data_IF_659502233112
#
_entry.id   IF_659502233112
#
_cell.length_a   1.000
_cell.length_b   1.000
_cell.length_c   1.000
_cell.angle_alpha   90.00
_cell.angle_beta   90.00
_cell.angle_gamma   90.00
#
_symmetry.space_group_name_H-M   'P 1'
#
loop_
_entity.id
_entity.type
_entity.pdbx_description
1 polymer ?
#
# COMPACT_ATOMS: atom_id res chain seq x y z
N UNK A 1 -13.29 -13.93 -6.99
CA UNK A 1 -13.07 -12.53 -7.66
C UNK A 1 -12.63 -11.43 -6.63
N UNK A 2 -11.80 -10.53 -7.89
CA UNK A 2 -11.04 -9.12 -7.07
C UNK A 2 -11.45 -8.43 -7.99
N UNK A 3 -11.88 -7.21 -7.44
CA UNK A 3 -12.09 -5.84 -7.86
C UNK A 3 -10.93 -4.77 -7.88
N UNK A 4 -9.93 -4.21 -8.78
CA UNK A 4 -8.89 -3.89 -8.59
C UNK A 4 -7.90 -4.61 -8.74
N UNK A 5 -7.02 -4.53 -10.09
CA UNK A 5 -5.57 -5.01 -10.72
C UNK A 5 -4.73 -4.08 -10.35
N UNK A 6 -4.76 -3.42 -9.14
CA UNK A 6 -3.02 -2.75 -8.40
C UNK A 6 -2.18 -3.93 -7.98
N UNK A 7 -1.07 -3.33 -7.16
CA UNK A 7 -0.39 -4.08 -6.28
C UNK A 7 -1.31 -4.93 -5.29
N UNK A 8 -2.49 -4.60 -4.66
CA UNK A 8 -3.13 -5.26 -3.61
C UNK A 8 -3.60 -6.69 -4.35
N UNK A 9 -4.47 -6.26 -5.56
CA UNK A 9 -5.08 -7.51 -6.00
C UNK A 9 -4.43 -8.63 -7.06
N UNK A 10 -3.38 -8.21 -7.53
CA UNK A 10 -1.96 -8.88 -8.43
C UNK A 10 -1.29 -9.78 -7.28
N UNK A 11 -1.14 -9.21 -6.13
CA UNK A 11 -0.39 -10.35 -4.82
C UNK A 11 -1.39 -11.45 -4.55
N UNK A 12 -2.81 -10.56 -4.06
CA UNK A 12 -3.73 -11.68 -3.46
C UNK A 12 -4.12 -12.14 -4.75
N UNK A 13 -4.40 -12.19 -6.12
CA UNK A 13 -4.15 -13.24 -7.11
C UNK A 13 -3.11 -13.94 -6.77
N UNK A 14 -2.09 -13.94 -7.55
CA UNK A 14 -0.96 -14.97 -7.43
C UNK A 14 -1.03 -15.51 -6.42
N UNK A 15 -0.78 -15.65 -4.91
CA UNK A 15 -1.16 -16.02 -4.25
C UNK A 15 -2.07 -16.98 -3.98
N UNK A 16 -3.37 -16.90 -3.83
CA UNK A 16 -4.49 -17.14 -4.24
C UNK A 16 -3.84 -18.67 -5.19
N UNK A 17 -3.76 -18.23 -6.33
CA UNK A 17 -3.23 -18.69 -7.59
C UNK A 17 -2.51 -20.12 -7.18
N UNK A 18 -1.26 -19.48 -6.47
CA UNK A 18 -0.19 -20.37 -5.92
C UNK A 18 -0.87 -21.82 -4.80
N UNK A 19 -2.08 -21.53 -4.33
CA UNK A 19 -2.67 -21.93 -3.45
C UNK A 19 -3.91 -22.68 -4.43
N UNK A 20 -3.65 -22.98 -5.39
CA UNK A 20 -4.52 -23.58 -6.68
C UNK A 20 -6.04 -23.49 -6.77
N UNK A 21 -6.13 -21.80 -6.50
CA UNK A 21 -7.55 -21.09 -6.75
C UNK A 21 -7.57 -20.65 -7.81
N UNK A 22 -8.96 -20.64 -8.39
CA UNK A 22 -9.23 -19.56 -10.02
C UNK A 22 -9.40 -18.05 -9.33
N UNK A 23 -8.88 -17.18 -10.41
CA UNK A 23 -9.22 -16.09 -9.81
C UNK A 23 -9.19 -15.05 -11.39
N UNK A 24 -10.49 -13.98 -10.75
CA UNK A 24 -11.24 -13.62 -11.67
C UNK A 24 -10.59 -12.28 -10.87
N UNK A 25 -9.53 -11.35 -12.06
CA UNK A 25 -9.42 -10.22 -11.83
C UNK A 25 -10.02 -8.85 -12.49
N UNK A 26 -11.00 -8.29 -12.26
CA UNK A 26 -11.18 -7.50 -12.48
C UNK A 26 -10.53 -5.82 -12.75
N UNK A 27 -10.49 -5.02 -13.48
CA UNK A 27 -10.23 -4.09 -13.58
C UNK A 27 -10.61 -2.79 -14.91
N UNK A 28 -11.14 -1.60 -14.02
CA UNK A 28 -11.30 -0.54 -15.39
C UNK A 28 -10.87 -0.27 -16.31
N UNK A 29 -9.45 -0.02 -15.63
CA UNK A 29 -8.64 0.12 -16.94
C UNK A 29 -8.17 -0.73 -18.22
N UNK A 30 -7.45 -0.88 -19.22
CA UNK A 30 -6.83 -1.36 -20.11
C UNK A 30 -6.07 -2.97 -20.06
N UNK A 31 -5.23 -2.26 -18.68
CA UNK A 31 -4.38 -3.69 -18.31
C UNK A 31 -3.91 -3.57 -16.71
N UNK A 32 -3.10 -4.09 -15.95
CA UNK A 32 -3.10 -4.33 -14.80
C UNK A 32 -1.81 -2.90 -14.26
N UNK A 33 -2.12 -2.91 -13.33
CA UNK A 33 -1.26 -1.98 -12.42
C UNK A 33 -1.56 -0.51 -13.02
N UNK A 34 -2.40 -0.46 -13.47
CA UNK A 34 -2.26 1.49 -14.45
C UNK A 34 -2.65 2.27 -13.52
N UNK A 35 -2.99 2.13 -12.13
CA UNK A 35 -3.54 3.19 -10.86
C UNK A 35 -2.62 3.66 -10.68
N UNK A 36 -2.31 3.96 -8.66
CA UNK A 36 -1.24 4.08 -8.57
C UNK A 36 0.38 3.55 -8.45
N UNK A 37 -0.30 2.37 -9.07
CA UNK A 37 0.58 1.09 -9.44
C UNK A 37 1.38 1.21 -10.71
N UNK A 38 1.19 2.25 -11.90
CA UNK A 38 1.62 2.68 -12.68
C UNK A 38 2.93 3.45 -12.90
N UNK A 39 3.28 3.72 -11.78
CA UNK A 39 4.32 4.06 -10.89
C UNK A 39 6.13 3.80 -11.73
N UNK A 40 6.55 4.35 -12.60
CA UNK A 40 8.19 3.25 -13.30
C UNK A 40 9.03 3.08 -12.08
N UNK A 41 8.96 3.72 -11.14
CA UNK A 41 9.65 3.14 -10.27
C UNK A 41 9.46 3.18 -8.39
N UNK A 42 9.41 2.88 -6.92
CA UNK A 42 8.97 3.10 -6.37
C UNK A 42 10.49 2.73 -5.13
N UNK A 43 10.37 2.70 -4.12
CA UNK A 43 11.59 2.49 -3.03
C UNK A 43 10.65 1.41 -2.07
N UNK A 44 11.51 0.28 -1.82
CA UNK A 44 11.62 -1.04 -1.70
C UNK A 44 12.20 -0.39 0.20
N UNK A 45 11.60 -0.14 0.98
CA UNK A 45 12.28 -0.16 2.80
C UNK A 45 11.18 -0.07 3.32
N UNK A 46 11.31 -0.50 4.81
CA UNK A 46 10.67 -0.61 6.16
C UNK A 46 10.61 1.22 6.50
N UNK A 47 9.14 0.83 7.39
CA UNK A 47 9.36 2.00 8.34
C UNK A 47 9.60 1.74 9.57
N UNK A 48 10.44 2.96 9.59
CA UNK A 48 10.78 2.66 11.30
C UNK A 48 10.98 3.87 11.97
N UNK A 49 10.35 3.83 13.26
CA UNK A 49 10.52 4.52 14.62
C UNK A 49 11.54 4.65 15.37
N UNK A 50 12.23 5.76 16.09
CA UNK A 50 13.22 5.81 17.27
C UNK A 50 12.87 4.74 18.54
N UNK A 51 11.66 4.62 19.05
CA UNK A 51 11.09 3.71 19.73
C UNK A 51 10.31 2.75 18.79
N UNK A 52 10.97 1.69 19.09
CA UNK A 52 9.81 0.19 18.29
C UNK A 52 8.20 0.34 18.71
N UNK A 53 7.43 0.54 17.90
CA UNK A 53 5.99 0.17 17.30
C UNK A 53 5.47 -1.11 16.61
N UNK A 54 4.14 -1.31 17.16
CA UNK A 54 3.69 -2.11 16.08
C UNK A 54 3.20 -2.03 14.94
N UNK A 55 3.21 -0.85 14.24
CA UNK A 55 3.22 -0.28 13.10
C UNK A 55 4.30 -0.76 12.33
N UNK A 56 5.83 -0.27 13.04
CA UNK A 56 7.48 -0.62 12.71
C UNK A 56 7.16 -1.90 12.57
N UNK A 57 6.91 -2.85 13.39
CA UNK A 57 6.96 -4.45 13.52
C UNK A 57 6.21 -4.82 12.10
N UNK A 58 5.20 -4.62 11.90
CA UNK A 58 4.67 -4.70 10.42
C UNK A 58 4.83 -4.76 9.14
N UNK A 59 5.32 -3.62 9.22
CA UNK A 59 6.62 -3.15 8.07
C UNK A 59 7.80 -3.33 7.81
N UNK A 60 8.07 -4.18 9.15
CA UNK A 60 9.62 -4.49 8.82
C UNK A 60 9.18 -6.30 8.33
N UNK A 61 8.24 -6.94 8.86
CA UNK A 61 7.54 -7.93 8.50
C UNK A 61 7.43 -7.84 6.64
N UNK A 62 6.72 -7.02 6.59
CA UNK A 62 6.12 -6.89 5.46
C UNK A 62 7.34 -6.67 4.55
N UNK A 63 8.39 -5.67 4.50
CA UNK A 63 9.61 -5.97 4.14
C UNK A 63 10.35 -7.14 3.59
N UNK A 64 10.74 -8.07 5.00
CA UNK A 64 11.28 -9.47 4.88
C UNK A 64 10.60 -9.95 4.03
N UNK A 65 8.94 -10.45 4.32
CA UNK A 65 7.70 -11.01 3.49
C UNK A 65 8.45 -10.62 1.56
N UNK A 66 8.05 -9.63 1.46
CA UNK A 66 8.72 -8.70 -0.16
C UNK A 66 9.39 -9.80 -0.31
N UNK A 67 10.98 -9.60 0.40
CA UNK A 67 12.09 -9.69 -0.42
C UNK A 67 12.31 -11.19 -0.48
N UNK A 68 11.45 -12.18 0.60
CA UNK A 68 11.46 -13.98 0.04
C UNK A 68 10.55 -13.84 -0.96
N UNK A 69 9.68 -13.39 -1.48
CA UNK A 69 8.66 -13.52 -2.26
C UNK A 69 9.41 -13.20 -3.64
N UNK A 70 9.74 -12.13 -3.62
CA UNK A 70 10.81 -11.74 -4.78
C UNK A 70 11.69 -13.04 -5.45
N UNK A 71 12.42 -13.66 -4.43
CA UNK A 71 13.54 -14.49 -4.49
C UNK A 71 12.82 -15.89 -4.68
N UNK A 72 11.64 -15.88 -4.15
CA UNK A 72 10.96 -17.49 -4.05
C UNK A 72 10.20 -17.74 -5.41
N UNK A 73 9.21 -16.43 -5.87
CA UNK A 73 8.46 -16.57 -7.15
C UNK A 73 9.55 -15.68 -8.37
N UNK A 74 10.68 -15.95 -8.36
CA UNK A 74 12.09 -15.23 -9.48
C UNK A 74 11.38 -14.09 -10.19
N UNK A 75 10.69 -12.90 -9.22
CA UNK A 75 10.06 -11.71 -9.38
C UNK A 75 11.20 -10.51 -9.56
N UNK A 76 12.65 -11.01 -9.16
CA UNK A 76 13.14 -9.77 -9.22
C UNK A 76 13.86 -8.99 -10.44
N UNK A 77 14.23 -10.19 -10.97
CA UNK A 77 14.91 -9.42 -12.15
C UNK A 77 13.14 -8.74 -13.30
N UNK A 78 12.18 -9.15 -13.44
CA UNK A 78 11.11 -9.17 -13.80
C UNK A 78 10.70 -7.71 -13.27
N UNK A 79 10.45 -7.31 -12.13
CA UNK A 79 10.32 -5.95 -12.02
C UNK A 79 11.19 -4.96 -11.81
N UNK A 80 12.61 -5.34 -12.35
CA UNK A 80 14.07 -4.51 -12.53
C UNK A 80 13.82 -4.45 -10.40
N UNK A 81 14.19 -4.66 -9.75
CA UNK A 81 14.40 -4.84 -8.48
C UNK A 81 15.74 -4.47 -8.05
N UNK A 82 16.62 -3.78 -7.80
CA UNK A 82 17.89 -2.91 -8.10
C UNK A 82 18.24 -3.25 -6.05
N UNK A 83 18.51 -3.98 -5.39
CA UNK A 83 18.25 -3.57 -3.92
C UNK A 83 20.04 -2.78 -4.17
N UNK A 84 20.31 -2.11 -4.39
CA UNK A 84 21.03 -0.58 -4.48
C UNK A 84 21.30 -0.27 -3.01
N UNK A 85 20.49 -0.15 -1.44
CA UNK A 85 20.58 0.04 -0.92
C UNK A 85 19.24 1.23 -0.92
N UNK A 86 19.25 1.86 0.55
CA UNK A 86 18.72 3.07 0.86
C UNK A 86 18.69 3.30 1.64
N UNK A 87 19.51 5.05 2.03
CA UNK A 87 19.70 5.59 2.72
C UNK A 87 19.08 6.54 2.87
N UNK A 88 17.93 6.42 4.33
CA UNK A 88 17.13 7.67 5.07
C UNK A 88 17.89 8.35 5.89
N UNK A 89 17.88 9.67 5.32
CA UNK A 89 18.69 10.57 5.90
C UNK A 89 18.10 11.12 7.18
N UNK A 90 18.80 11.34 8.48
CA UNK A 90 18.09 11.45 9.56
C UNK A 90 18.73 12.56 10.30
N UNK A 91 18.19 13.79 10.66
CA UNK A 91 18.84 15.00 11.71
C UNK A 91 19.66 14.24 13.06
N UNK A 92 19.43 13.77 13.44
CA UNK A 92 19.85 12.75 14.91
C UNK A 92 19.87 11.56 14.61
N UNK A 93 20.76 11.01 15.37
CA UNK A 93 21.21 9.15 15.67
C UNK A 93 19.98 8.77 16.04
N UNK A 94 19.93 7.13 15.33
CA UNK A 94 18.97 6.08 15.63
C UNK A 94 19.78 5.30 16.50
N UNK A 95 19.00 4.93 17.31
CA UNK A 95 19.47 3.48 18.11
C UNK A 95 19.94 2.26 17.36
N UNK A 96 20.51 1.60 17.64
CA UNK A 96 21.33 0.33 17.02
C UNK A 96 19.87 -0.63 16.72
N UNK A 97 20.24 -1.29 15.56
CA UNK A 97 19.33 -2.06 14.93
C UNK A 97 19.71 -3.02 13.70
N UNK A 98 19.09 -4.69 14.25
CA UNK A 98 19.72 -5.23 13.23
C UNK A 98 19.38 -4.98 11.90
N UNK A 99 17.66 -3.97 11.72
CA UNK A 99 17.76 -4.05 10.52
C UNK A 99 17.94 -2.71 9.75
N UNK A 100 18.64 -2.17 9.89
CA UNK A 100 19.47 -1.40 9.32
C UNK A 100 21.32 -0.75 9.92
N UNK A 101 21.87 -0.12 9.20
CA UNK A 101 23.47 0.51 9.74
C UNK A 101 23.03 1.94 10.65
N UNK A 102 23.25 2.26 11.01
CA UNK A 102 23.12 3.96 11.34
C UNK A 102 24.96 4.31 10.87
N UNK A 103 24.92 5.05 9.92
CA UNK A 103 25.69 5.95 9.43
C UNK A 103 26.03 7.65 9.76
N UNK A 104 27.06 7.96 10.54
CA UNK A 104 28.05 8.94 10.17
C UNK A 104 27.49 9.51 9.06
N UNK A 105 27.89 11.20 8.89
CA UNK A 105 27.80 12.03 7.67
C UNK A 105 29.04 11.30 6.55
N UNK A 106 30.18 10.88 7.43
CA UNK A 106 31.30 10.54 6.15
C UNK A 106 31.24 9.42 5.58
N UNK A 107 30.73 8.31 6.50
CA UNK A 107 30.50 7.02 5.96
C UNK A 107 28.49 7.04 5.23
N UNK A 108 28.01 7.93 5.34
CA UNK A 108 26.93 8.24 4.62
C UNK A 108 27.39 8.84 3.23
N UNK A 109 28.35 9.89 3.19
CA UNK A 109 28.96 10.08 1.62
C UNK A 109 29.21 9.06 1.13
N UNK A 110 30.58 8.16 1.50
CA UNK A 110 30.34 7.38 0.95
C UNK A 110 30.01 6.42 0.71
N UNK A 111 28.75 6.31 1.44
CA UNK A 111 28.02 4.61 0.97
C UNK A 111 26.86 5.53 -0.21
N UNK A 112 26.66 6.77 -0.30
CA UNK A 112 25.61 7.27 -1.60
C UNK A 112 26.66 7.80 -2.68
N UNK A 113 28.16 7.66 -2.92
CA UNK A 113 28.57 8.06 -3.55
C UNK A 113 28.70 9.24 -3.91
N UNK A 114 28.61 10.52 -2.80
CA UNK A 114 28.39 11.53 -3.29
C UNK A 114 27.88 12.26 -1.84
N UNK A 115 28.26 13.46 -1.35
CA UNK A 115 28.17 14.37 -0.43
C UNK A 115 26.54 14.75 -0.11
N UNK A 116 25.65 13.73 1.04
CA UNK A 116 24.44 14.05 1.36
C UNK A 116 24.38 15.24 2.84
N UNK A 117 25.65 15.25 3.39
CA UNK A 117 25.08 16.06 4.33
C UNK A 117 24.25 16.13 5.79
N UNK A 118 24.40 14.52 5.90
CA UNK A 118 23.49 14.28 6.98
C UNK A 118 24.35 12.71 7.24
N UNK A 119 23.50 12.88 8.73
CA UNK A 119 23.57 11.11 9.17
C UNK A 119 22.58 10.52 8.61
N UNK A 120 22.83 9.04 8.47
CA UNK A 120 21.65 8.14 7.68
C UNK A 120 21.44 7.07 8.21
N UNK A 121 20.38 6.22 8.05
CA UNK A 121 20.17 5.03 7.76
C UNK A 121 20.52 4.48 6.57
N UNK A 122 21.06 3.08 6.67
CA UNK A 122 21.61 2.18 5.83
C UNK A 122 20.62 1.14 5.52
N UNK A 123 19.55 0.71 4.99
CA UNK A 123 18.93 -0.51 4.74
C UNK A 123 19.76 -1.07 3.21
N UNK A 124 20.18 -1.96 3.51
CA UNK A 124 21.44 -2.57 2.27
C UNK A 124 20.57 -3.57 1.85
N UNK A 125 20.14 -4.19 2.02
CA UNK A 125 18.82 -5.31 1.44
C UNK A 125 17.54 -4.32 0.54
N UNK A 126 17.45 -3.28 1.32
CA UNK A 126 16.73 -2.59 0.08
C UNK A 126 17.02 -1.93 -1.09
N UNK A 127 15.78 -1.21 -2.24
CA UNK A 127 16.18 -0.50 -2.78
C UNK A 127 15.42 0.06 -3.52
N UNK A 128 15.10 -0.16 -4.98
CA UNK A 128 13.54 0.30 -5.98
C UNK A 128 13.29 -0.81 -7.00
N UNK A 129 12.01 -0.48 -7.37
CA UNK A 129 11.43 -1.74 -8.28
C UNK A 129 10.18 -0.94 -8.86
N UNK A 130 10.16 -2.10 -10.03
CA UNK A 130 9.02 -1.21 -10.88
C UNK A 130 7.91 -1.87 -10.70
N UNK A 131 6.68 -1.42 -9.96
CA UNK A 131 5.21 -1.98 -9.64
C UNK A 131 4.59 -2.26 -10.30
N UNK A 132 4.76 -1.74 -11.76
CA UNK A 132 3.78 -1.65 -13.23
C UNK A 132 3.90 -3.38 -13.62
N UNK A 133 5.85 -3.24 -13.64
CA UNK A 133 6.38 -4.70 -13.99
C UNK A 133 6.09 -5.51 -13.01
N UNK A 134 6.36 -5.13 -11.39
CA UNK A 134 5.60 -6.53 -11.10
C UNK A 134 3.85 -6.94 -11.14
N UNK A 135 3.47 -5.69 -10.99
CA UNK A 135 1.98 -6.55 -10.93
C UNK A 135 1.21 -7.25 -12.43
N UNK A 136 2.16 -7.17 -14.04
CA UNK A 136 2.24 -7.56 -15.10
C UNK A 136 3.04 -9.53 -14.61
N UNK A 137 3.89 -9.29 -13.98
CA UNK A 137 4.48 -10.68 -13.88
C UNK A 137 3.70 -11.70 -12.50
N UNK A 138 2.86 -10.64 -11.70
CA UNK A 138 2.05 -11.26 -10.00
C UNK A 138 0.58 -12.23 -11.50
N UNK A 139 0.13 -11.40 -12.48
CA UNK A 139 -0.78 -11.85 -13.08
C UNK A 139 -0.53 -13.13 -14.06
N UNK A 140 0.42 -13.33 -14.17
CA UNK A 140 1.28 -14.22 -15.27
C UNK A 140 0.98 -16.56 -14.62
N UNK A 141 -0.51 -16.76 -14.37
CA UNK A 141 -0.26 -17.74 -13.84
C UNK A 141 -1.69 -18.40 -14.66
N UNK A 142 -1.67 -19.83 -15.02
CA UNK A 142 -2.80 -20.44 -15.65
C UNK A 142 -4.53 -20.38 -14.98
N UNK A 143 -4.23 -19.91 -13.86
CA UNK A 143 -5.60 -19.75 -12.67
C UNK A 143 -5.89 -18.36 -12.72
N UNK A 144 -5.14 -17.57 -13.21
CA UNK A 144 -5.57 -15.92 -13.14
C UNK A 144 -6.40 -15.64 -14.32
N UNK A 145 -7.55 -14.97 -13.91
CA UNK A 145 -8.17 -14.28 -15.41
C UNK A 145 -8.48 -12.91 -15.62
N UNK A 146 -7.62 -12.11 -16.01
CA UNK A 146 -7.67 -10.63 -16.10
C UNK A 146 -8.69 -10.34 -17.19
N UNK A 147 -9.77 -9.51 -16.47
CA UNK A 147 -10.79 -8.74 -17.14
C UNK A 147 -10.76 -7.39 -17.34
N UNK A 148 -9.69 -6.74 -18.53
CA UNK A 148 -9.85 -4.90 -18.25
C UNK A 148 -10.72 -4.72 -18.82
N UNK A 149 -11.05 -3.40 -18.58
CA UNK A 149 -11.90 -2.24 -18.81
C UNK A 149 -13.60 -2.97 -18.71
N UNK A 150 -13.81 -3.30 -17.33
CA UNK A 150 -14.83 -3.72 -16.62
C UNK A 150 -14.49 -2.47 -15.54
N UNK A 151 -15.85 -1.52 -15.29
CA UNK A 151 -15.73 -0.47 -14.44
C UNK A 151 -16.68 -1.04 -13.36
N UNK A 152 -16.66 -2.03 -12.14
CA UNK A 152 -17.73 -1.93 -11.65
C UNK A 152 -18.63 -1.09 -10.69
N UNK A 153 -19.80 -0.63 -11.13
CA UNK A 153 -20.91 0.15 -10.45
C UNK A 153 -21.09 -0.10 -9.50
N UNK A 154 -21.83 -1.15 -9.65
CA UNK A 154 -22.70 -2.00 -8.62
C UNK A 154 -22.59 -3.08 -7.45
N UNK A 155 -22.59 -3.19 -6.59
CA UNK A 155 -22.51 -4.17 -5.91
C UNK A 155 -23.98 -4.57 -5.24
N UNK A 156 -24.76 -5.77 -5.43
CA UNK A 156 -25.54 -6.20 -4.64
C UNK A 156 -25.24 -7.86 -3.96
N UNK A 157 -26.09 -8.31 -2.87
CA UNK A 157 -25.71 -9.40 -2.80
C UNK A 157 -27.47 -10.22 -2.37
N UNK A 158 -27.31 -11.53 -2.76
CA UNK A 158 -28.36 -12.20 -2.59
C UNK A 158 -28.29 -13.26 -1.55
N UNK A 159 -29.45 -14.29 -1.09
CA UNK A 159 -29.31 -15.46 -0.44
C UNK A 159 -29.60 -16.61 -0.98
N UNK A 160 -28.92 -17.67 -1.54
CA UNK A 160 -29.30 -18.36 -2.53
C UNK A 160 -30.09 -19.37 -1.65
N UNK A 161 -30.06 -20.83 -2.62
CA UNK A 161 -30.75 -21.89 -1.72
C UNK A 161 -30.46 -22.33 -0.50
N UNK A 162 -28.75 -22.73 -1.06
CA UNK A 162 -27.96 -23.61 0.41
C UNK A 162 -27.73 -22.33 1.55
N UNK A 163 -28.63 -21.37 2.04
CA UNK A 163 -27.89 -20.22 2.63
C UNK A 163 -27.23 -19.37 2.15
N UNK A 164 -26.63 -19.80 1.50
CA UNK A 164 -25.40 -18.60 1.33
C UNK A 164 -25.31 -17.28 0.55
N UNK A 165 -24.19 -16.45 0.86
CA UNK A 165 -24.31 -15.29 0.24
C UNK A 165 -23.87 -15.45 -1.60
N UNK A 166 -24.37 -14.85 -2.22
CA UNK A 166 -24.14 -14.64 -3.81
C UNK A 166 -23.63 -13.26 -4.03
N UNK A 167 -23.17 -12.69 -4.21
CA UNK A 167 -22.70 -11.56 -4.71
C UNK A 167 -22.59 -11.40 -5.98
N UNK A 168 -23.52 -10.18 -6.53
CA UNK A 168 -23.58 -9.39 -7.88
C UNK A 168 -22.66 -8.83 -8.21
N UNK A 169 -21.94 -8.64 -9.44
CA UNK A 169 -21.57 -7.79 -10.10
C UNK A 169 -21.51 -7.36 -10.50
N UNK A 170 -22.47 -5.78 -11.20
CA UNK A 170 -22.43 -5.01 -12.32
C UNK A 170 -21.05 -4.37 -12.67
N UNK A 171 -21.28 -5.15 -14.20
CA UNK A 171 -19.58 -3.89 -14.91
C UNK A 171 -19.76 -3.42 -15.98
N UNK A 172 -19.04 -2.18 -16.43
CA UNK A 172 -19.44 -1.52 -17.72
C UNK A 172 -19.41 -2.84 -18.77
N UNK A 173 -20.49 -2.62 -19.75
CA UNK A 173 -20.28 -3.44 -20.98
C UNK A 173 -20.56 -5.17 -20.65
N UNK A 174 -20.78 -5.31 -19.72
CA UNK A 174 -20.70 -6.68 -19.47
C UNK A 174 -22.14 -7.51 -18.93
N UNK A 175 -22.44 -8.76 -18.70
CA UNK A 175 -23.58 -9.17 -18.19
C UNK A 175 -23.03 -9.36 -16.65
N UNK A 176 -24.36 -9.29 -15.61
CA UNK A 176 -24.27 -9.38 -14.01
C UNK A 176 -23.14 -10.49 -13.88
N UNK A 177 -22.08 -10.15 -13.18
CA UNK A 177 -21.30 -11.15 -12.73
C UNK A 177 -21.73 -11.67 -11.49
N UNK A 178 -21.55 -12.89 -11.07
CA UNK A 178 -21.96 -13.76 -9.70
C UNK A 178 -20.65 -14.52 -9.12
N UNK A 179 -20.49 -14.33 -7.54
CA UNK A 179 -19.20 -15.09 -7.14
C UNK A 179 -19.79 -14.85 -5.43
N UNK A 180 -19.29 -15.94 -5.12
CA UNK A 180 -19.48 -15.98 -3.34
C UNK A 180 -18.42 -15.27 -2.54
N UNK A 181 -16.89 -15.35 -3.47
CA UNK A 181 -16.47 -14.28 -2.22
C UNK A 181 -15.88 -13.08 -3.55
N UNK A 182 -15.95 -11.85 -2.63
CA UNK A 182 -15.87 -10.69 -3.53
C UNK A 182 -14.90 -9.82 -2.75
N UNK A 183 -13.62 -9.46 -3.58
CA UNK A 183 -12.45 -8.94 -2.55
C UNK A 183 -12.47 -7.44 -3.39
N UNK A 184 -12.52 -6.43 -2.93
CA UNK A 184 -12.21 -4.96 -3.52
C UNK A 184 -10.97 -4.71 -2.90
N UNK A 185 -10.22 -4.62 -3.81
CA UNK A 185 -8.95 -3.89 -4.07
C UNK A 185 -8.58 -2.26 -5.06
N UNK A 186 -9.55 -1.87 -5.09
CA UNK A 186 -9.85 -0.53 -6.06
C UNK A 186 -9.33 0.76 -5.71
N UNK A 187 -7.94 0.25 -5.07
CA UNK A 187 -7.55 1.51 -4.43
C UNK A 187 -8.08 2.67 -4.11
N UNK A 188 -8.05 3.64 -4.31
CA UNK A 188 -8.72 5.07 -4.01
C UNK A 188 -10.13 5.12 -3.79
N UNK A 189 -10.15 4.60 -4.65
CA UNK A 189 -11.94 4.37 -4.35
C UNK A 189 -12.55 3.36 -3.93
N UNK A 190 -11.81 2.62 -2.81
CA UNK A 190 -12.45 1.44 -1.94
C UNK A 190 -13.12 1.60 -1.50
N UNK A 191 -13.91 2.79 -0.84
CA UNK A 191 -15.32 3.26 -0.20
C UNK A 191 -15.93 3.75 -1.51
N UNK A 192 -16.12 3.52 -2.38
CA UNK A 192 -17.24 3.98 -3.23
C UNK A 192 -18.53 3.26 -3.57
N UNK A 193 -18.65 1.95 -2.73
CA UNK A 193 -19.65 1.20 -3.22
C UNK A 193 -20.22 1.74 -1.54
N UNK A 194 -22.05 1.19 -1.37
CA UNK A 194 -22.77 1.38 -0.04
C UNK A 194 -21.72 0.77 0.54
N UNK A 195 -21.48 -0.28 0.37
CA UNK A 195 -20.85 -1.25 1.85
C UNK A 195 -19.83 -1.08 2.29
N UNK A 196 -18.82 -0.16 1.52
CA UNK A 196 -17.54 0.26 1.71
C UNK A 196 -17.56 1.58 1.97
N UNK A 197 -18.56 2.58 1.88
CA UNK A 197 -18.63 4.27 2.04
C UNK A 197 -18.31 4.57 3.36
N UNK A 198 -18.44 3.66 4.35
CA UNK A 198 -18.04 3.94 6.16
C UNK A 198 -16.29 3.98 6.06
N UNK A 199 -15.45 3.15 5.19
CA UNK A 199 -14.00 2.92 5.24
C UNK A 199 -13.70 4.20 4.99
N UNK A 200 -12.60 4.69 6.02
CA UNK A 200 -11.91 6.25 6.23
C UNK A 200 -11.09 6.11 5.28
N UNK A 201 -10.84 6.06 3.41
CA UNK A 201 -9.99 6.14 2.66
C UNK A 201 -9.95 7.18 2.23
N UNK A 202 -8.70 7.77 1.85
CA UNK A 202 -8.51 9.38 1.65
C UNK A 202 -7.99 8.95 0.42
N UNK A 203 -7.90 9.70 -0.63
CA UNK A 203 -7.63 9.89 -1.96
C UNK A 203 -6.00 11.21 -1.48
N UNK A 204 -4.92 10.70 -1.85
CA UNK A 204 -3.84 11.50 -1.76
C UNK A 204 -3.36 11.28 -3.00
N UNK A 205 -3.19 12.66 -4.05
CA UNK A 205 -1.96 12.64 -5.42
C UNK A 205 -0.95 12.85 -4.72
N UNK A 206 -0.06 12.24 -5.62
CA UNK A 206 0.95 12.31 -5.73
C UNK A 206 1.91 12.43 -7.24
N UNK A 207 3.12 13.30 -7.78
CA UNK A 207 3.54 13.13 -9.05
C UNK A 207 5.48 12.81 -8.27
N UNK A 208 5.75 11.99 -9.18
CA UNK A 208 7.21 11.92 -9.74
C UNK A 208 7.81 12.69 -10.60
N UNK A 209 8.70 13.24 -10.69
CA UNK A 209 9.45 13.74 -12.14
C UNK A 209 10.96 13.10 -12.44
N UNK A 210 11.17 12.55 -13.62
CA UNK A 210 12.19 12.15 -13.65
C UNK A 210 12.77 13.65 -14.58
N UNK A 211 13.90 13.90 -14.40
CA UNK A 211 15.17 14.81 -14.85
C UNK A 211 16.06 14.21 -15.38
N UNK A 212 16.77 14.38 -16.41
CA UNK A 212 17.76 14.42 -16.67
C UNK A 212 19.30 14.92 -16.39
N UNK A 213 20.86 14.12 -15.99
CA UNK A 213 21.78 15.00 -15.16
C UNK A 213 22.62 15.53 -16.56
N UNK A 214 22.80 16.65 -15.93
CA UNK A 214 23.61 17.71 -16.94
C UNK A 214 25.09 16.73 -16.74
N UNK A 215 25.65 16.80 -17.92
CA UNK A 215 27.32 16.57 -17.85
C UNK A 215 28.14 16.72 -17.00
N UNK A 216 28.84 15.90 -16.38
CA UNK A 216 29.63 15.48 -15.20
C UNK A 216 28.42 16.09 -13.62
N UNK A 217 27.43 15.41 -13.61
CA UNK A 217 26.73 15.63 -12.79
C UNK A 217 27.08 14.15 -11.80
N UNK A 218 27.28 14.04 -10.53
CA UNK A 218 27.36 13.01 -10.05
C UNK A 218 26.09 12.45 -9.85
N UNK A 219 25.94 10.93 -9.62
CA UNK A 219 24.95 10.27 -9.19
C UNK A 219 24.84 9.33 -8.45
N UNK A 220 23.80 8.96 -7.47
CA UNK A 220 24.18 8.60 -5.99
C UNK A 220 23.70 7.29 -6.57
N UNK A 221 24.59 6.38 -5.55
CA UNK A 221 24.86 4.93 -5.72
C UNK A 221 23.76 4.43 -5.05
N UNK A 222 22.92 5.01 -4.35
CA UNK A 222 21.69 4.45 -3.62
C UNK A 222 20.57 5.31 -3.85
N UNK A 223 19.53 4.24 -3.51
CA UNK A 223 18.21 5.55 -3.43
C UNK A 223 18.52 6.49 -2.02
N UNK A 224 18.03 7.50 -2.23
CA UNK A 224 18.38 8.54 -1.16
C UNK A 224 16.93 8.63 -0.59
N UNK A 225 16.61 9.12 0.91
CA UNK A 225 14.91 9.14 1.14
C UNK A 225 15.50 10.19 2.40
N UNK A 226 14.28 11.15 1.62
CA UNK A 226 14.46 12.34 3.24
C UNK A 226 12.71 12.93 3.10
N UNK A 227 12.57 13.75 3.32
CA UNK A 227 11.00 14.51 2.97
C UNK A 227 10.97 14.66 1.60
N UNK A 228 12.01 14.36 0.45
CA UNK A 228 11.70 13.74 -0.45
C UNK A 228 12.52 12.71 -1.03
N UNK A 229 12.26 11.47 -1.69
CA UNK A 229 13.64 10.44 -2.34
C UNK A 229 14.15 11.10 -3.73
N UNK A 230 15.06 10.62 -3.90
CA UNK A 230 15.82 10.24 -4.91
C UNK A 230 16.03 8.92 -5.34
N UNK A 231 15.75 8.09 -6.88
CA UNK A 231 16.05 7.33 -6.91
C UNK A 231 16.99 7.08 -8.07
N UNK A 232 18.38 6.78 -8.39
CA UNK A 232 18.81 6.55 -9.45
C UNK A 232 18.59 5.91 -10.67
N UNK A 233 19.07 6.74 -11.66
CA UNK A 233 18.11 6.20 -12.93
C UNK A 233 18.80 6.38 -14.49
N UNK A 234 20.19 5.64 -14.69
CA UNK A 234 21.29 5.67 -15.75
C UNK A 234 21.76 7.19 -15.89
N UNK A 235 21.04 7.86 -16.77
CA UNK A 235 21.74 9.42 -17.50
C UNK A 235 20.66 10.31 -16.80
N UNK A 236 19.89 9.91 -15.61
CA UNK A 236 18.45 10.63 -14.80
C UNK A 236 18.42 10.10 -13.39
N UNK A 237 17.89 10.92 -12.76
CA UNK A 237 16.99 10.82 -11.74
C UNK A 237 15.50 10.88 -11.29
N UNK A 238 14.93 9.86 -10.50
CA UNK A 238 13.19 10.18 -10.28
C UNK A 238 13.49 10.75 -9.47
N UNK A 239 13.02 11.70 -9.36
CA UNK A 239 12.70 12.29 -8.07
C UNK A 239 11.04 12.93 -7.49
N UNK A 240 10.73 11.99 -6.28
CA UNK A 240 9.65 11.90 -5.75
C UNK A 240 9.08 12.55 -4.30
N UNK A 241 8.41 12.29 -3.91
CA UNK A 241 6.96 12.93 -4.05
C UNK A 241 6.25 14.08 -3.78
N UNK A 242 5.29 14.90 -4.56
CA UNK A 242 4.62 15.84 -4.32
C UNK A 242 3.30 14.73 -3.34
N UNK A 243 2.66 15.42 -2.68
CA UNK A 243 1.35 14.92 -1.52
C UNK A 243 0.51 15.94 -1.27
N UNK A 244 -0.57 15.95 -2.14
CA UNK A 244 -1.79 16.66 -1.66
C UNK A 244 -2.91 15.77 -1.38
N UNK A 245 -3.87 16.05 -0.07
CA UNK A 245 -4.55 14.74 0.27
C UNK A 245 -6.00 15.54 -0.33
N UNK A 246 -6.78 14.61 0.04
CA UNK A 246 -8.23 15.43 -0.62
C UNK A 246 -8.05 15.65 -2.46
N UNK A 247 -7.23 14.71 -3.14
CA UNK A 247 -7.22 15.21 -4.38
C UNK A 247 -6.80 13.93 -5.14
N UNK A 248 -7.93 13.89 -6.08
CA UNK A 248 -7.76 12.12 -6.79
C UNK A 248 -7.78 12.94 -8.37
N UNK A 249 -7.34 14.17 -8.86
CA UNK A 249 -6.39 14.31 -10.25
C UNK A 249 -5.30 13.21 -10.20
N UNK A 250 -5.15 12.85 -11.96
CA UNK A 250 -4.36 12.14 -12.19
C UNK A 250 -3.22 12.81 -12.91
N UNK A 251 -3.52 13.80 -13.69
CA UNK A 251 -3.62 15.07 -14.97
C UNK A 251 -1.49 15.83 -14.32
N UNK A 252 -0.34 15.29 -15.06
CA UNK A 252 0.87 15.69 -14.65
C UNK A 252 0.52 17.23 -14.33
N UNK A 253 0.99 17.41 -13.27
CA UNK A 253 0.86 19.12 -12.97
C UNK A 253 2.80 20.11 -13.21
N UNK A 254 2.87 20.73 -14.23
CA UNK A 254 3.75 21.32 -14.08
C UNK A 254 4.56 21.93 -12.78
N UNK A 255 3.97 22.70 -12.20
CA UNK A 255 4.10 23.19 -10.47
C UNK A 255 4.64 22.17 -9.83
N UNK A 256 4.16 20.50 -10.03
CA UNK A 256 4.75 19.70 -9.05
C UNK A 256 6.10 19.57 -9.65
N UNK A 257 6.62 19.30 -10.91
CA UNK A 257 7.73 19.31 -11.51
C UNK A 257 8.95 19.88 -10.89
N UNK A 258 8.29 22.00 -10.82
CA UNK A 258 9.44 22.25 -10.10
C UNK A 258 9.45 22.15 -8.94
N UNK A 259 8.44 22.26 -7.80
CA UNK A 259 8.51 21.41 -6.88
C UNK A 259 9.68 20.36 -6.27
N UNK A 260 9.08 19.75 -7.02
CA UNK A 260 9.99 18.10 -7.46
C UNK A 260 11.95 18.48 -7.57
N UNK A 261 12.18 19.25 -8.31
CA UNK A 261 13.64 20.25 -8.62
C UNK A 261 13.77 20.53 -8.10
N UNK A 262 13.53 21.49 -6.89
CA UNK A 262 13.65 22.25 -5.92
C UNK A 262 14.13 21.66 -4.81
N UNK A 263 13.16 20.36 -4.25
CA UNK A 263 13.38 19.54 -3.45
C UNK A 263 14.68 18.68 -3.36
N UNK A 264 15.31 18.22 -5.16
CA UNK A 264 16.37 17.79 -5.43
C UNK A 264 17.32 18.26 -5.18
N UNK A 265 17.05 19.81 -5.69
CA UNK A 265 18.46 20.70 -5.28
C UNK A 265 18.67 20.87 -3.61
N UNK A 266 17.67 21.22 -3.02
CA UNK A 266 17.74 20.69 -1.03
C UNK A 266 18.43 20.07 -0.78
N UNK A 267 18.40 18.62 -1.45
CA UNK A 267 18.62 17.14 -0.44
C UNK A 267 19.66 16.88 -1.28
N UNK A 268 20.12 17.08 -2.28
CA UNK A 268 21.04 16.98 -2.72
C UNK A 268 22.16 17.87 -3.88
N UNK A 269 22.52 18.71 -3.53
CA UNK A 269 23.17 20.49 -3.70
C UNK A 269 23.78 20.03 -5.32
N UNK A 270 24.45 19.03 -5.31
CA UNK A 270 25.59 18.72 -6.14
C UNK A 270 24.88 18.13 -7.44
N UNK A 271 23.84 17.65 -7.27
CA UNK A 271 23.34 16.90 -8.70
C UNK A 271 22.64 18.33 -9.70
N UNK A 272 23.31 18.39 -10.82
CA UNK A 272 22.65 19.08 -11.89
C UNK A 272 21.94 18.17 -12.69
N UNK A 273 20.55 18.80 -12.59
CA UNK A 273 19.87 18.35 -13.53
C UNK A 273 19.30 19.45 -14.39
N UNK A 274 18.88 19.29 -15.61
CA UNK A 274 18.23 19.61 -16.74
C UNK A 274 16.67 20.50 -16.34
N UNK A 275 16.30 21.98 -16.47
CA UNK A 275 15.90 22.39 -15.65
C UNK A 275 14.30 22.09 -15.98
N UNK A 276 13.98 21.45 -17.08
CA UNK A 276 12.67 20.19 -17.61
C UNK A 276 12.55 18.86 -17.27
N UNK A 277 11.64 18.43 -16.75
CA UNK A 277 11.45 17.08 -16.64
C UNK A 277 11.48 16.25 -17.81
N UNK A 278 12.37 15.55 -17.92
CA UNK A 278 11.96 14.28 -19.25
C UNK A 278 10.85 13.85 -19.61
N UNK A 279 10.01 13.29 -17.85
CA UNK A 279 9.08 12.76 -17.88
C UNK A 279 8.21 12.80 -16.60
N UNK A 280 7.46 11.90 -16.26
CA UNK A 280 6.37 12.04 -15.16
C UNK A 280 5.35 11.37 -15.00
N UNK A 281 5.38 11.30 -13.26
CA UNK A 281 3.71 10.21 -12.72
C UNK A 281 3.24 10.57 -12.44
N UNK A 282 2.33 11.20 -12.35
CA UNK A 282 1.18 11.53 -11.33
C UNK A 282 -0.16 10.16 -10.82
N UNK A 283 -0.35 10.04 -9.56
CA UNK A 283 -1.29 8.93 -9.28
C UNK A 283 -1.83 9.22 -7.65
N UNK A 284 -2.67 8.37 -7.74
CA UNK A 284 -3.51 8.53 -6.57
C UNK A 284 -3.69 7.53 -5.57
N UNK A 285 -2.68 7.81 -4.20
CA UNK A 285 -2.72 6.76 -3.40
C UNK A 285 -4.30 6.80 -2.45
N UNK A 286 -4.37 5.21 -2.41
CA UNK A 286 -5.59 5.54 -1.06
C UNK A 286 -4.73 5.60 0.27
N UNK A 287 -5.19 6.42 1.71
CA UNK A 287 -4.23 6.47 2.37
C UNK A 287 -5.52 6.41 3.49
N UNK A 288 -5.06 6.03 4.87
CA UNK A 288 -5.58 5.65 5.85
C UNK A 288 -5.26 6.58 6.80
N UNK A 289 -6.11 7.33 8.04
CA UNK A 289 -6.28 8.12 9.18
C UNK A 289 -4.49 7.92 9.70
N UNK A 290 -4.19 6.96 10.01
CA UNK A 290 -3.26 5.88 10.69
C UNK A 290 -1.96 5.72 9.61
N UNK A 291 -2.15 5.45 8.21
CA UNK A 291 -1.39 5.28 7.29
C UNK A 291 -1.23 3.67 7.51
N UNK A 292 -2.24 2.54 7.78
CA UNK A 292 -2.06 1.15 8.01
C UNK A 292 -2.98 0.89 6.79
N UNK A 293 -2.80 -0.16 6.00
CA UNK A 293 -3.80 -0.94 5.19
C UNK A 293 -5.39 -1.07 6.00
N UNK A 294 -6.05 -1.42 5.31
CA UNK A 294 -7.20 -2.33 5.64
C UNK A 294 -7.07 -3.67 5.23
N UNK A 295 -7.23 -4.52 5.40
CA UNK A 295 -7.15 -6.09 5.64
C UNK A 295 -8.32 -6.93 6.25
N UNK A 296 -8.77 -7.18 5.18
CA UNK A 296 -9.99 -8.57 5.84
C UNK A 296 -11.15 -8.51 5.47
N UNK A 297 -12.22 -9.31 6.32
CA UNK A 297 -13.90 -8.96 6.02
C UNK A 297 -14.02 -7.62 6.13
N UNK A 298 -15.19 -6.86 5.19
CA UNK A 298 -16.45 -5.73 5.61
C UNK A 298 -16.81 -5.83 6.64
N UNK A 299 -16.87 -5.06 7.29
CA UNK A 299 -18.01 -5.01 8.29
C UNK A 299 -19.58 -4.85 8.23
N UNK A 300 -20.21 -5.14 8.69
CA UNK A 300 -21.85 -4.64 8.38
C UNK A 300 -21.80 -3.40 9.52
N UNK A 301 -21.58 -2.32 9.03
CA UNK A 301 -21.05 -0.96 10.10
C UNK A 301 -22.40 -0.70 10.67
N UNK A 302 -23.98 -0.93 9.94
CA UNK A 302 -24.96 -0.65 11.01
C UNK A 302 -24.62 -1.62 12.13
N UNK A 303 -25.09 -2.88 11.43
CA UNK A 303 -25.15 -4.13 12.70
C UNK A 303 -24.42 -3.77 13.89
N UNK A 304 -22.55 -3.90 13.80
CA UNK A 304 -20.89 -3.64 14.63
C UNK A 304 -21.81 -1.84 15.05
N UNK A 305 -22.51 -0.87 15.07
CA UNK A 305 -23.17 0.07 15.67
C UNK A 305 -23.93 -0.32 16.78
N UNK A 306 -25.08 -1.28 16.93
CA UNK A 306 -25.89 -1.91 17.09
C UNK A 306 -25.10 -2.70 18.63
N UNK A 307 -24.43 -3.82 18.05
CA UNK A 307 -23.63 -4.89 18.78
C UNK A 307 -22.69 -4.24 19.61
N UNK A 308 -22.26 -3.47 19.60
CA UNK A 308 -20.78 -2.54 20.42
C UNK A 308 -21.39 -1.20 20.70
N UNK A 309 -22.42 -0.66 20.40
CA UNK A 309 -23.40 0.16 21.26
C UNK A 309 -22.90 0.66 22.81
N UNK A 310 -22.25 -0.29 23.89
CA UNK A 310 -22.57 -0.50 24.77
C UNK A 310 -20.63 -0.37 25.10
N UNK A 311 -19.45 -0.39 23.95
CA UNK A 311 -18.66 -0.86 24.30
C UNK A 311 -17.54 -0.16 24.77
N UNK A 312 -18.06 1.31 24.83
CA UNK A 312 -17.60 2.52 25.88
C UNK A 312 -18.11 2.33 27.46
N UNK A 313 -18.56 1.75 27.54
CA UNK A 313 -18.52 1.08 29.37
C UNK A 313 -17.62 0.19 29.66
N UNK A 314 -16.66 -0.04 28.87
CA UNK A 314 -15.51 -0.52 29.14
C UNK A 314 -15.97 -2.34 29.62
N UNK A 315 -16.63 -2.87 29.11
CA UNK A 315 -16.94 -4.18 29.21
C UNK A 315 -15.94 -5.36 28.53
N UNK A 316 -16.07 -6.12 29.30
CA UNK A 316 -15.04 -7.44 28.93
C UNK A 316 -15.11 -7.35 27.47
N UNK A 317 -14.19 -7.65 26.91
CA UNK A 317 -14.34 -8.00 24.97
C UNK A 317 -15.24 -9.40 24.72
N UNK A 318 -15.03 -10.48 25.68
CA UNK A 318 -15.54 -11.55 25.47
C UNK A 318 -17.45 -12.02 25.80
N UNK A 319 -17.72 -10.42 26.58
CA UNK A 319 -19.34 -10.20 26.54
C UNK A 319 -20.07 -9.62 25.16
N UNK A 320 -18.93 -9.63 23.79
CA UNK A 320 -19.64 -8.89 22.95
C UNK A 320 -19.74 -10.26 21.85
N UNK A 321 -20.74 -10.53 20.75
CA UNK A 321 -20.23 -11.55 20.14
C UNK A 321 -19.25 -10.69 18.97
N UNK A 322 -18.96 -12.46 17.94
CA UNK A 322 -17.97 -12.12 16.93
C UNK A 322 -18.22 -10.25 16.05
N UNK A 323 -17.56 -9.94 15.25
CA UNK A 323 -17.57 -8.65 14.82
C UNK A 323 -18.48 -9.18 13.73
N UNK A 324 -19.61 -8.40 13.49
CA UNK A 324 -20.96 -8.28 12.70
C UNK A 324 -20.04 -8.07 11.04
N UNK A 325 -20.14 -9.14 9.99
CA UNK A 325 -19.58 -8.67 8.57
C UNK A 325 -20.22 -9.09 7.63
N UNK A 326 -19.87 -8.15 6.82
CA UNK A 326 -20.80 -8.56 5.43
C UNK A 326 -20.49 -9.98 4.66
N UNK A 327 -21.19 -10.61 5.00
CA UNK A 327 -20.66 -12.51 4.12
C UNK A 327 -20.19 -12.67 3.01
N UNK A 328 -19.15 -12.73 2.96
CA UNK A 328 -18.38 -13.17 1.35
C UNK A 328 -17.94 -11.73 0.24
N UNK A 329 -17.68 -10.60 1.52
CA UNK A 329 -16.94 -9.57 1.12
C UNK A 329 -15.81 -8.99 1.76
N UNK A 330 -14.91 -8.72 1.07
CA UNK A 330 -13.64 -8.56 2.38
C UNK A 330 -13.03 -7.36 1.07
N UNK A 331 -11.82 -6.79 2.03
CA UNK A 331 -11.33 -5.30 1.08
C UNK A 331 -9.61 -5.19 1.77
N UNK A 332 -8.99 -5.30 0.72
CA UNK A 332 -7.25 -5.02 0.48
C UNK A 332 -7.47 -3.33 0.31
N UNK A 333 -6.47 -2.45 1.00
CA UNK A 333 -6.52 -1.18 0.40
C UNK A 333 -5.82 -0.58 1.55
N UNK A 334 -6.14 0.86 1.06
CA UNK A 334 -5.53 2.21 1.96
C UNK A 334 -4.10 1.89 2.07
N UNK A 335 -3.22 1.10 1.21
CA UNK A 335 -1.79 0.89 1.00
C UNK A 335 -0.57 2.50 1.38
N UNK A 336 -1.56 3.52 1.26
CA UNK A 336 -0.41 4.85 0.76
C UNK A 336 0.39 4.64 0.37
N UNK A 337 1.63 5.39 0.58
CA UNK A 337 2.75 5.42 -0.10
C UNK A 337 4.13 4.00 -0.22
N UNK A 338 3.72 2.97 0.29
CA UNK A 338 3.97 2.00 0.86
C UNK A 338 3.68 0.26 0.31
N UNK A 339 2.64 0.76 -0.64
CA UNK A 339 1.96 -0.26 -1.36
C UNK A 339 3.06 -1.47 -1.44
N UNK A 340 3.91 -1.11 -2.19
CA UNK A 340 4.93 -2.05 -2.55
C UNK A 340 5.49 -2.91 -1.76
N UNK A 341 5.88 -2.54 -0.26
CA UNK A 341 6.28 -3.09 0.99
C UNK A 341 5.06 -3.62 1.38
N UNK A 342 3.82 -3.62 1.57
CA UNK A 342 2.89 -3.65 2.37
C UNK A 342 1.86 -4.77 1.67
N UNK A 343 1.77 -4.35 0.46
CA UNK A 343 0.60 -5.70 -0.17
C UNK A 343 0.94 -7.34 -0.45
N UNK A 344 2.73 -7.74 -0.52
CA UNK A 344 2.34 -8.90 -0.49
C UNK A 344 2.18 -9.56 0.46
N UNK A 345 2.69 -9.29 1.92
CA UNK A 345 2.41 -9.67 3.32
C UNK A 345 0.64 -9.52 3.28
N UNK A 346 0.00 -8.27 3.12
CA UNK A 346 -1.38 -7.92 3.33
C UNK A 346 -2.15 -8.98 2.18
N UNK A 347 -1.69 -9.39 1.20
CA UNK A 347 -2.73 -10.21 0.17
C UNK A 347 -2.04 -11.89 0.94
N UNK A 348 -0.95 -12.24 1.48
CA UNK A 348 -0.96 -13.63 2.18
C UNK A 348 -1.84 -13.28 3.45
N UNK A 349 -2.27 -12.73 4.05
CA UNK A 349 -2.97 -12.49 5.97
C UNK A 349 -4.36 -12.45 5.22
N UNK A 350 -4.52 -11.94 3.81
CA UNK A 350 -6.13 -11.93 3.21
C UNK A 350 -6.22 -13.43 3.03
N UNK A 351 -5.30 -14.06 1.79
CA UNK A 351 -5.47 -15.39 1.50
C UNK A 351 -5.54 -16.57 2.29
N UNK A 352 -4.86 -16.68 3.57
CA UNK A 352 -4.71 -17.18 4.63
C UNK A 352 -6.15 -17.37 4.97
N UNK A 353 -6.61 -16.03 5.07
CA UNK A 353 -7.65 -16.28 5.83
C UNK A 353 -8.78 -16.67 5.09
N UNK A 354 -9.18 -16.16 3.53
CA UNK A 354 -9.84 -16.56 2.61
C UNK A 354 -10.24 -18.41 2.51
N UNK A 355 -8.51 -18.84 2.60
CA UNK A 355 -8.73 -20.32 3.05
C UNK A 355 -8.60 -21.28 3.91
N UNK A 356 -8.67 -20.50 5.10
CA UNK A 356 -8.95 -20.67 5.94
C UNK A 356 -8.03 -21.95 6.87
N UNK A 357 -6.89 -21.11 6.01
CA UNK A 357 -5.29 -22.01 6.60
C UNK A 357 -4.36 -21.25 7.46
N UNK A 358 -3.86 -22.15 8.59
CA UNK A 358 -3.06 -21.38 9.27
C UNK A 358 -1.79 -20.96 9.14
N UNK A 359 -1.47 -19.79 9.40
CA UNK A 359 -0.40 -18.90 8.69
C UNK A 359 0.91 -19.63 9.32
N UNK A 360 1.56 -20.11 8.58
CA UNK A 360 2.65 -20.47 7.91
C UNK A 360 4.07 -19.98 9.04
N UNK A 361 3.98 -18.23 9.56
CA UNK A 361 4.82 -17.37 10.74
C UNK A 361 3.26 -16.95 11.41
N UNK A 362 3.61 -16.71 12.85
CA UNK A 362 2.73 -15.40 13.59
C UNK A 362 2.25 -14.31 13.12
N UNK A 363 3.51 -13.90 12.59
CA UNK A 363 3.77 -12.48 12.02
C UNK A 363 3.09 -12.37 10.51
N UNK A 364 2.48 -13.20 10.01
CA UNK A 364 1.77 -13.63 8.77
C UNK A 364 0.23 -13.36 8.83
N UNK A 365 -0.09 -13.57 10.42
CA UNK A 365 -1.58 -13.76 10.76
C UNK A 365 -2.14 -12.28 10.65
N UNK A 366 -3.49 -12.57 9.65
CA UNK A 366 -4.48 -11.55 9.88
C UNK A 366 -5.16 -11.07 11.14
N UNK A 367 -4.80 -12.48 12.22
CA UNK A 367 -5.63 -11.96 13.29
C UNK A 367 -4.33 -11.16 14.43
N UNK A 368 -3.12 -11.60 14.17
CA UNK A 368 -2.00 -11.40 14.89
C UNK A 368 -2.06 -9.37 14.66
N UNK A 369 -2.66 -9.34 13.41
CA UNK A 369 -2.50 -7.76 12.79
C UNK A 369 -3.68 -6.82 12.94
N UNK A 370 -4.86 -7.98 13.39
CA UNK A 370 -6.01 -7.41 13.41
C UNK A 370 -6.41 -5.81 13.58
N UNK A 371 -5.68 -5.71 15.25
CA UNK A 371 -5.96 -4.20 16.02
C UNK A 371 -5.58 -2.83 15.04
N UNK A 372 -4.78 -3.33 14.11
CA UNK A 372 -3.82 -1.89 12.96
C UNK A 372 -4.36 -2.50 11.57
N UNK A 373 -4.83 -3.52 11.10
CA UNK A 373 -5.22 -3.72 9.78
C UNK A 373 -6.53 -3.98 9.69
N UNK A 374 -7.54 -4.28 10.44
CA UNK A 374 -8.61 -4.71 10.20
C UNK A 374 -9.63 -3.42 9.82
N UNK A 375 -10.25 -3.91 8.89
CA UNK A 375 -11.54 -3.10 8.25
C UNK A 375 -12.05 -2.12 9.36
N UNK A 376 -12.79 -2.78 10.24
CA UNK A 376 -13.56 -1.91 11.39
C UNK A 376 -13.22 -0.89 12.37
N UNK A 377 -11.11 -0.77 12.37
CA UNK A 377 -10.41 -0.53 13.63
C UNK A 377 -11.10 0.95 13.87
N UNK A 378 -11.36 1.75 13.08
CA UNK A 378 -11.74 3.54 13.38
C UNK A 378 -12.98 3.16 14.16
N UNK A 379 -14.12 2.46 13.26
CA UNK A 379 -14.95 2.25 14.06
C UNK A 379 -15.76 1.61 15.52
N UNK A 380 -14.27 0.60 15.92
CA UNK A 380 -14.04 -0.07 17.26
C UNK A 380 -13.72 1.35 17.61
N UNK A 381 -12.66 1.86 17.41
CA UNK A 381 -11.79 3.31 18.57
C UNK A 381 -13.16 4.45 18.36
N UNK A 382 -13.86 4.19 17.29
CA UNK A 382 -14.60 5.60 18.12
C UNK A 382 -15.52 5.14 18.68
N UNK A 383 -16.43 4.05 18.55
CA UNK A 383 -17.17 3.28 19.78
C UNK A 383 -16.72 3.35 21.07
N UNK A 384 -15.74 2.81 21.38
CA UNK A 384 -14.84 3.16 22.25
C UNK A 384 -15.12 4.65 23.05
N UNK A 385 -14.32 5.27 22.11
CA UNK A 385 -14.32 6.98 22.22
C UNK A 385 -15.66 7.17 23.33
N UNK A 386 -16.32 7.01 22.82
CA UNK A 386 -17.89 7.65 22.48
C UNK A 386 -18.22 8.08 24.15
N UNK A 387 -17.66 7.26 25.20
CA UNK A 387 -17.56 7.88 26.60
C UNK A 387 -16.90 9.24 26.86
N UNK A 388 -15.94 9.69 26.07
CA UNK A 388 -15.30 11.10 26.45
C UNK A 388 -16.09 12.15 26.75
N UNK A 389 -16.85 11.84 25.49
CA UNK A 389 -17.73 13.60 24.36
C UNK A 389 -18.46 14.20 25.45
N UNK A 390 -19.13 12.73 26.42
CA UNK A 390 -20.34 13.14 27.03
C UNK A 390 -19.97 13.45 28.55
N UNK A 391 -19.24 13.19 29.01
CA UNK A 391 -18.44 13.86 30.19
C UNK A 391 -18.00 15.33 30.05
N UNK A 392 -17.30 15.41 28.95
CA UNK A 392 -16.76 17.16 28.64
C UNK A 392 -17.54 17.86 28.06
N UNK A 393 -18.76 17.84 27.82
CA UNK A 393 -19.86 18.99 27.94
C UNK A 393 -19.42 20.07 26.13
N UNK A 394 -18.53 19.36 25.82
CA UNK A 394 -18.37 20.27 24.40
C UNK A 394 -19.67 19.39 23.38
N UNK A 395 -21.01 19.95 23.50
CA UNK A 395 -21.72 20.05 22.51
C UNK A 395 -21.03 21.01 21.25
N UNK A 396 -21.12 20.42 19.98
CA UNK A 396 -21.33 21.47 19.16
C UNK A 396 -22.13 22.46 18.76
#
# INVERSE_FOLDING_TARGET
MIVGAGLAGCWLARLLAEDGVAVILLDEQTTVGCGASANPAGVVKPYVTREPTKAMQFYLAAHEYLLHQLHALQLASVCDFKACGVLQLTRDAYPLSEHYQVLDIQKANQSAGLPVGSHALLFSLSGCLSPVSLCRALVQHPLIHVRSNMQVHELHSTTVADGQTCWHVKASGAATQLTRHLVLANGHTLNQFEQTGHLPVIAARGQISRFRLMSNSPIPKKVISGRRYVIPDRDSVLVGASFERNNSQRLICPREHEENRRALMQLLPDIRVHAKAVDGFAGVRATTPDRLPLIGPVPNHARSNQVYASLHHGRALSTYPRLPQLNGLFAIGGLGSRGIVTAPLAAQMLADFLLHKPSAKRQHSLIHWASLCNPARFQIRALKRRYNRVMSGESK
#
